data_IF_775734127231
#
_entry.id   IF_775734127231
#
_cell.length_a   1.000
_cell.length_b   1.000
_cell.length_c   1.000
_cell.angle_alpha   90.00
_cell.angle_beta   90.00
_cell.angle_gamma   90.00
#
_symmetry.space_group_name_H-M   'P 1'
#
loop_
_entity.id
_entity.type
_entity.pdbx_description
1 polymer ?
#
# COMPACT_ATOMS: atom_id res chain seq x y z
N UNK A 1 6.80 5.95 17.95
CA UNK A 1 6.76 4.71 19.16
C UNK A 1 6.90 3.50 18.44
N UNK A 2 7.57 2.54 18.35
CA UNK A 2 7.68 1.41 17.50
C UNK A 2 6.60 0.55 17.65
N UNK A 3 5.48 -0.10 16.10
CA UNK A 3 4.75 -1.02 16.22
C UNK A 3 5.29 -2.63 17.07
N UNK A 4 4.50 -2.86 18.01
CA UNK A 4 4.19 -3.91 18.50
C UNK A 4 3.54 -5.18 17.17
N UNK A 5 4.65 -5.88 17.43
CA UNK A 5 3.89 -7.11 16.33
C UNK A 5 3.60 -8.53 17.50
N UNK A 6 2.68 -9.17 17.46
CA UNK A 6 1.93 -9.92 18.40
C UNK A 6 1.61 -10.67 17.84
N UNK A 7 1.85 -12.06 17.61
CA UNK A 7 1.56 -13.42 17.04
C UNK A 7 0.70 -13.82 17.73
N UNK A 8 -0.44 -14.37 17.01
CA UNK A 8 -1.81 -15.58 17.42
C UNK A 8 -1.69 -16.42 16.73
N UNK A 9 -1.54 -16.63 15.62
CA UNK A 9 -1.41 -17.45 14.79
C UNK A 9 -0.16 -17.74 14.34
N UNK A 10 0.64 -18.46 14.72
CA UNK A 10 2.17 -18.78 13.86
C UNK A 10 2.33 -19.17 12.63
N UNK A 11 1.51 -20.20 12.07
CA UNK A 11 1.34 -20.52 10.73
C UNK A 11 0.88 -19.45 9.55
N UNK A 12 0.58 -18.28 9.76
CA UNK A 12 -0.33 -17.56 9.70
C UNK A 12 0.68 -16.41 9.50
N UNK A 13 1.38 -15.86 10.37
CA UNK A 13 2.56 -14.72 10.58
C UNK A 13 3.46 -15.38 9.82
N UNK A 14 4.03 -16.44 10.26
CA UNK A 14 5.29 -16.97 8.87
C UNK A 14 5.15 -16.65 7.95
N UNK A 15 4.31 -17.65 7.39
CA UNK A 15 3.55 -16.98 5.88
C UNK A 15 3.40 -15.35 5.33
N UNK A 16 3.29 -14.61 6.37
CA UNK A 16 3.07 -13.31 5.78
C UNK A 16 4.33 -12.64 6.11
N UNK A 17 4.91 -13.02 7.07
CA UNK A 17 6.93 -12.79 7.08
C UNK A 17 7.42 -12.90 5.81
N UNK A 18 7.45 -13.95 5.47
CA UNK A 18 8.10 -14.48 4.02
C UNK A 18 7.19 -13.79 2.73
N UNK A 19 5.92 -13.50 2.60
CA UNK A 19 5.85 -12.56 1.49
C UNK A 19 5.61 -11.66 1.69
N UNK A 20 5.95 -10.55 2.83
CA UNK A 20 5.77 -9.71 2.80
C UNK A 20 6.77 -8.78 1.66
N UNK A 21 8.27 -8.86 2.29
CA UNK A 21 9.04 -8.39 0.74
C UNK A 21 8.83 -8.42 -0.53
N UNK A 22 8.06 -9.27 -1.01
CA UNK A 22 7.35 -9.17 -2.15
C UNK A 22 6.83 -8.16 -2.58
N UNK A 23 5.46 -8.45 -1.35
CA UNK A 23 4.47 -7.46 -1.42
C UNK A 23 4.90 -6.17 -0.91
N UNK A 24 5.71 -5.60 -1.19
CA UNK A 24 6.42 -4.31 -0.39
C UNK A 24 7.15 -3.93 -1.61
N UNK A 25 7.85 -4.92 -2.34
CA UNK A 25 8.19 -4.68 -3.93
C UNK A 25 7.29 -4.22 -4.60
N UNK A 26 6.40 -5.30 -4.83
CA UNK A 26 5.42 -5.03 -6.06
C UNK A 26 4.40 -3.29 -5.39
N UNK A 27 4.03 -3.18 -4.44
CA UNK A 27 3.75 -1.58 -4.31
C UNK A 27 5.16 -0.61 -4.63
N UNK A 28 5.94 -1.02 -4.45
CA UNK A 28 7.18 0.03 -4.86
C UNK A 28 7.19 0.10 -6.82
N UNK A 29 7.15 -0.95 -6.93
CA UNK A 29 6.73 -0.91 -8.55
C UNK A 29 5.62 0.12 -9.24
N UNK A 30 4.65 -0.48 -8.59
CA UNK A 30 3.16 -0.35 -8.95
C UNK A 30 3.23 1.86 -8.72
N UNK A 31 3.86 2.03 -7.63
CA UNK A 31 4.05 3.50 -7.52
C UNK A 31 4.73 4.04 -8.32
N UNK A 32 6.39 3.45 -8.49
CA UNK A 32 7.02 4.03 -9.72
C UNK A 32 6.27 4.04 -10.85
N UNK A 33 5.53 3.38 -11.51
CA UNK A 33 4.72 3.12 -12.81
C UNK A 33 3.83 4.24 -13.11
N UNK A 34 3.12 4.47 -11.47
CA UNK A 34 1.71 5.16 -11.67
C UNK A 34 2.87 6.98 -11.66
N UNK A 35 4.01 7.29 -11.38
CA UNK A 35 4.67 8.68 -11.27
C UNK A 35 5.51 8.31 -12.95
N UNK A 36 5.70 7.84 -13.12
CA UNK A 36 6.52 8.00 -14.63
C UNK A 36 6.05 8.74 -15.36
N UNK A 37 4.94 8.75 -15.86
CA UNK A 37 4.68 9.90 -16.24
C UNK A 37 4.37 11.54 -15.84
N UNK A 38 4.92 11.48 -14.76
CA UNK A 38 5.49 12.82 -13.98
C UNK A 38 7.09 12.98 -14.29
N UNK A 39 7.11 11.90 -13.62
CA UNK A 39 9.38 11.76 -13.92
C UNK A 39 9.80 12.25 -15.13
N UNK A 40 8.77 12.07 -15.92
CA UNK A 40 9.50 12.14 -18.03
C UNK A 40 9.36 13.09 -17.99
N UNK A 41 8.30 13.84 -17.61
CA UNK A 41 8.39 15.61 -17.72
C UNK A 41 9.46 16.31 -18.28
N UNK A 42 9.53 16.88 -19.45
CA UNK A 42 10.96 17.84 -19.76
C UNK A 42 10.82 19.03 -18.99
N UNK A 43 12.07 19.39 -18.21
CA UNK A 43 12.08 20.36 -17.87
C UNK A 43 11.41 22.07 -17.89
N UNK A 44 11.39 21.71 -19.56
CA UNK A 44 10.92 23.25 -19.86
C UNK A 44 9.11 22.42 -20.61
N UNK A 45 8.35 21.58 -20.02
CA UNK A 45 7.11 21.06 -19.82
C UNK A 45 6.40 22.39 -19.88
N UNK A 46 5.45 22.61 -21.04
CA UNK A 46 4.05 23.62 -20.76
C UNK A 46 3.15 23.07 -19.89
N UNK A 47 1.86 23.69 -19.23
CA UNK A 47 0.83 23.96 -18.09
C UNK A 47 0.23 22.35 -19.05
N UNK A 48 -0.08 22.68 -20.06
CA UNK A 48 -0.96 21.08 -20.41
C UNK A 48 -0.40 19.98 -19.90
N UNK A 49 1.16 19.72 -20.67
CA UNK A 49 1.43 18.14 -20.47
C UNK A 49 2.05 17.82 -18.64
N UNK A 50 2.15 19.46 -18.05
CA UNK A 50 2.14 19.01 -16.49
C UNK A 50 0.20 17.92 -16.26
N UNK A 51 -0.24 18.74 -16.68
CA UNK A 51 -1.71 18.48 -16.25
C UNK A 51 -2.26 16.92 -16.88
N UNK A 52 -1.66 16.57 -17.73
CA UNK A 52 -1.61 14.87 -19.20
C UNK A 52 -1.05 14.34 -18.23
N UNK A 53 0.22 14.61 -17.43
CA UNK A 53 1.02 13.34 -16.47
C UNK A 53 0.49 13.63 -15.02
N UNK A 54 -0.52 14.64 -14.82
CA UNK A 54 -0.99 14.25 -12.86
C UNK A 54 -2.41 13.58 -13.39
N UNK A 55 -3.07 13.62 -14.59
CA UNK A 55 -4.44 12.83 -14.86
C UNK A 55 -4.09 11.13 -14.53
N UNK A 56 -2.65 11.06 -16.04
CA UNK A 56 -2.35 9.77 -15.56
C UNK A 56 -1.83 8.87 -13.86
N UNK A 57 -1.10 9.94 -13.25
CA UNK A 57 -0.99 9.48 -12.13
C UNK A 57 -1.92 9.47 -11.14
N UNK A 58 -2.72 10.55 -11.43
CA UNK A 58 -4.21 10.43 -10.46
C UNK A 58 -4.81 8.77 -11.04
N UNK A 59 -5.12 8.33 -12.04
CA UNK A 59 -5.83 7.21 -12.43
C UNK A 59 -5.05 5.87 -11.69
N UNK A 60 -3.70 6.27 -11.72
CA UNK A 60 -2.94 4.54 -11.36
C UNK A 60 -3.25 5.04 -9.52
N UNK A 61 -3.50 5.77 -9.01
CA UNK A 61 -3.38 5.74 -7.05
C UNK A 61 -4.50 4.99 -6.54
N UNK A 62 -5.55 4.43 -7.48
CA UNK A 62 -6.37 3.53 -7.03
C UNK A 62 -5.32 2.21 -6.79
N UNK A 63 -4.65 1.93 -7.87
CA UNK A 63 -3.87 0.46 -7.86
C UNK A 63 -2.95 0.79 -6.73
N UNK A 64 -1.97 1.83 -6.70
CA UNK A 64 -1.35 2.19 -5.80
C UNK A 64 -1.73 1.99 -4.32
N UNK A 65 -3.40 2.42 -4.10
CA UNK A 65 -4.07 1.89 -3.00
C UNK A 65 -4.29 0.45 -2.42
N UNK A 66 -4.65 -0.35 -3.84
CA UNK A 66 -4.63 -1.56 -3.08
C UNK A 66 -3.26 -1.98 -2.86
N UNK A 67 -2.50 -1.98 -3.84
CA UNK A 67 -0.88 -2.65 -3.23
C UNK A 67 -0.52 -2.26 -2.03
N UNK A 68 -1.29 -0.80 -1.24
CA UNK A 68 -0.42 -0.73 0.22
C UNK A 68 -1.82 -1.63 0.66
N UNK A 69 -2.34 -1.29 1.01
CA UNK A 69 -3.51 -2.66 1.61
C UNK A 69 -3.57 -3.49 1.32
N UNK A 70 -2.78 -4.25 0.38
CA UNK A 70 -1.80 -5.66 0.43
C UNK A 70 -0.98 -5.48 1.26
N UNK A 71 -0.24 -4.77 0.92
CA UNK A 71 1.05 -4.74 2.46
C UNK A 71 0.56 -4.36 3.80
N UNK A 72 -0.61 -3.47 4.15
CA UNK A 72 -1.17 -3.71 5.46
C UNK A 72 -1.85 -4.78 5.84
N UNK A 73 -2.36 -5.64 5.14
CA UNK A 73 -2.80 -6.96 5.75
C UNK A 73 -1.84 -8.26 5.85
N UNK A 74 -0.51 -7.84 5.49
CA UNK A 74 0.94 -8.88 5.41
C UNK A 74 1.32 -8.61 6.50
N UNK A 75 1.58 -7.11 7.21
CA UNK A 75 1.73 -6.74 8.51
C UNK A 75 0.81 -6.70 9.35
N UNK A 76 -0.27 -6.58 9.35
CA UNK A 76 -1.56 -7.27 10.57
C UNK A 76 -1.21 -8.61 10.67
N UNK A 77 -1.81 -9.59 9.30
CA UNK A 77 -1.27 -11.14 9.69
C UNK A 77 -0.20 -11.48 10.28
N UNK A 78 1.25 -10.74 9.83
CA UNK A 78 2.74 -10.46 10.83
C UNK A 78 2.36 -10.33 12.26
N UNK A 79 1.11 -9.98 12.78
CA UNK A 79 1.05 -9.25 14.14
C UNK A 79 0.77 -7.84 14.84
N UNK A 80 1.18 -6.93 13.50
CA UNK A 80 0.79 -5.84 13.73
C UNK A 80 -0.70 -5.58 14.02
N UNK A 81 -1.02 -4.82 15.26
CA UNK A 81 -2.40 -4.72 15.66
C UNK A 81 -3.31 -3.28 15.00
N UNK A 82 -4.33 -2.86 14.75
CA UNK A 82 -4.71 -2.06 13.81
C UNK A 82 -4.21 -0.63 14.64
N UNK A 83 -4.51 -0.88 15.72
CA UNK A 83 -4.17 0.97 16.20
C UNK A 83 -2.61 1.00 16.09
N UNK A 84 -1.73 -0.32 16.10
CA UNK A 84 -0.07 -0.03 16.00
C UNK A 84 0.20 0.46 14.41
N UNK A 85 -0.21 -0.12 13.31
CA UNK A 85 -0.30 0.61 11.82
C UNK A 85 -0.99 1.72 11.95
N UNK A 86 -1.88 2.27 12.42
CA UNK A 86 -3.17 3.41 12.54
C UNK A 86 -1.65 4.36 13.02
N UNK A 87 -1.26 4.63 14.35
CA UNK A 87 0.06 5.39 14.76
C UNK A 87 1.39 4.93 14.01
N UNK A 88 1.57 4.31 13.22
CA UNK A 88 3.21 4.27 12.37
C UNK A 88 2.29 4.65 11.60
N UNK A 89 1.54 5.04 10.66
CA UNK A 89 1.45 5.64 9.66
C UNK A 89 0.85 6.86 9.39
N UNK A 90 -0.02 7.56 11.06
CA UNK A 90 -0.32 8.60 11.21
C UNK A 90 -1.74 9.03 10.55
N UNK A 91 -2.38 7.91 10.40
CA UNK A 91 -3.94 7.86 9.94
C UNK A 91 -5.02 7.51 10.82
N UNK A 92 -6.40 7.42 10.82
CA UNK A 92 -7.10 6.81 11.94
C UNK A 92 -7.12 5.35 11.55
N UNK A 93 -7.33 4.87 13.15
CA UNK A 93 -8.04 3.43 13.55
C UNK A 93 -8.56 2.39 12.24
N UNK A 94 -10.07 3.62 12.46
CA UNK A 94 -11.16 2.93 11.82
C UNK A 94 -10.93 2.89 9.41
N UNK A 95 -9.84 4.06 9.19
CA UNK A 95 -9.23 3.47 8.43
C UNK A 95 -8.48 2.51 8.05
N UNK A 96 -7.54 2.17 9.19
CA UNK A 96 -7.13 1.07 8.96
C UNK A 96 -7.81 -0.65 8.55
N UNK A 97 -8.86 -0.44 9.54
CA UNK A 97 -9.88 -1.52 9.85
C UNK A 97 -10.62 -1.37 8.02
N UNK A 98 -11.03 -0.60 7.86
CA UNK A 98 -11.70 -0.49 6.38
C UNK A 98 -10.34 -1.09 4.86
N UNK A 99 -9.41 -0.49 5.13
CA UNK A 99 -8.27 -0.87 4.46
C UNK A 99 -7.53 -2.22 4.31
N UNK A 100 -8.18 -3.09 5.82
CA UNK A 100 -7.87 -4.56 6.25
C UNK A 100 -9.04 -5.04 5.20
N UNK A 101 -10.22 -4.70 6.05
CA UNK A 101 -11.42 -5.60 5.29
C UNK A 101 -11.48 -5.65 3.38
N UNK A 102 -10.67 -4.51 2.93
CA UNK A 102 -10.91 -4.03 1.34
C UNK A 102 -9.73 -5.25 0.81
N UNK A 103 -8.61 -5.01 1.63
CA UNK A 103 -7.35 -6.12 1.01
C UNK A 103 -7.93 -7.53 1.51
N UNK A 104 -8.68 -8.04 2.52
CA UNK A 104 -9.14 -8.98 2.42
C UNK A 104 -10.11 -9.28 1.34
N UNK A 105 -11.21 -8.65 0.80
CA UNK A 105 -11.87 -8.81 0.03
C UNK A 105 -11.84 -9.35 -1.12
N UNK A 106 -10.43 -8.22 -1.80
CA UNK A 106 -9.71 -8.13 -3.00
C UNK A 106 -9.10 -9.49 -2.99
N UNK A 107 -8.46 -10.15 -1.97
CA UNK A 107 -7.65 -11.75 -1.84
C UNK A 107 -8.61 -12.46 -2.50
N UNK A 108 -9.23 -12.47 -1.23
CA UNK A 108 -10.31 -13.82 -1.68
C UNK A 108 -11.73 -13.76 -3.26
N UNK A 109 -11.46 -12.73 -3.85
CA UNK A 109 -11.82 -12.58 -5.17
C UNK A 109 -11.01 -12.62 -6.19
N UNK A 110 -10.34 -12.93 -6.10
CA UNK A 110 -8.94 -13.83 -7.04
C UNK A 110 -8.47 -14.77 -6.82
#
# INVERSE_FOLDING_TARGET
>A
MATRFTVTDHATASRAAVELPTYARTLAAITTEAAEALAALPAAADPQRCLDGLVVFRAGQAKVRRAENAVLLRLHEAGASPTGLATALGINRLTVDRRLAAARAERDSD
#
